data_IF_643542737111
#
_entry.id   IF_643542737111
#
_cell.length_a   1.000
_cell.length_b   1.000
_cell.length_c   1.000
_cell.angle_alpha   90.00
_cell.angle_beta   90.00
_cell.angle_gamma   90.00
#
_symmetry.space_group_name_H-M   'P 1'
#
loop_
_entity.id
_entity.type
_entity.pdbx_description
1 polymer ?
#
# COMPACT_ATOMS: atom_id res chain seq x y z
N UNK A 1 24.65 -3.27 -19.26
CA UNK A 1 25.12 -2.85 -19.85
C UNK A 1 25.25 -1.36 -19.48
N UNK A 2 26.13 -0.77 -18.45
CA UNK A 2 26.02 0.76 -17.77
C UNK A 2 26.38 1.62 -18.91
N UNK A 3 25.63 2.41 -19.40
CA UNK A 3 26.26 3.82 -20.12
C UNK A 3 26.42 4.40 -19.55
N UNK A 4 27.76 5.09 -19.93
CA UNK A 4 28.57 6.42 -19.17
C UNK A 4 27.69 7.36 -18.77
N UNK A 5 27.94 8.05 -17.64
CA UNK A 5 27.21 9.17 -17.20
C UNK A 5 27.35 10.25 -17.76
N UNK A 6 27.43 10.50 -18.78
CA UNK A 6 27.38 12.27 -19.33
C UNK A 6 25.99 11.36 -20.51
N UNK A 7 25.87 10.41 -21.18
CA UNK A 7 24.85 9.84 -21.65
C UNK A 7 23.76 9.96 -21.58
N UNK A 8 23.55 9.06 -20.09
CA UNK A 8 21.73 9.24 -18.83
C UNK A 8 21.71 10.34 -18.87
N UNK A 9 22.24 11.64 -19.56
CA UNK A 9 21.37 12.82 -18.80
C UNK A 9 20.90 13.53 -19.83
N UNK A 10 21.07 13.29 -21.24
CA UNK A 10 20.42 14.02 -22.14
C UNK A 10 19.02 13.53 -22.48
N UNK A 11 17.89 14.60 -22.57
CA UNK A 11 16.59 14.09 -21.84
C UNK A 11 16.02 12.54 -22.96
N UNK A 12 16.13 13.01 -24.30
CA UNK A 12 15.87 11.79 -24.58
C UNK A 12 16.00 10.47 -24.65
N UNK A 13 17.08 10.27 -24.28
CA UNK A 13 17.87 9.05 -24.25
C UNK A 13 16.87 8.23 -22.30
N UNK A 14 16.78 9.61 -21.59
CA UNK A 14 15.91 9.50 -20.59
C UNK A 14 14.43 8.62 -20.41
N UNK A 15 13.85 9.44 -21.42
CA UNK A 15 12.77 8.89 -22.31
C UNK A 15 12.10 8.27 -23.07
N UNK A 16 12.92 7.27 -23.85
CA UNK A 16 13.39 6.42 -24.07
C UNK A 16 13.75 4.90 -23.21
N UNK A 17 14.74 5.19 -22.15
CA UNK A 17 14.81 4.68 -21.22
C UNK A 17 13.68 4.05 -20.17
N UNK A 18 12.98 4.86 -19.77
CA UNK A 18 11.65 4.76 -19.23
C UNK A 18 10.60 3.91 -20.27
N UNK A 19 10.46 4.29 -21.46
CA UNK A 19 9.47 3.72 -22.30
C UNK A 19 10.13 2.34 -22.46
N UNK A 20 11.36 2.16 -22.01
CA UNK A 20 11.83 0.79 -22.65
C UNK A 20 11.66 -0.45 -21.33
N UNK A 21 12.22 0.42 -19.83
CA UNK A 21 11.59 -0.11 -18.72
C UNK A 21 10.21 -0.32 -18.62
N UNK A 22 9.27 0.30 -18.81
CA UNK A 22 7.54 0.06 -18.90
C UNK A 22 7.44 -1.04 -19.45
N UNK A 23 7.81 -0.85 -20.81
CA UNK A 23 7.67 -1.85 -21.97
C UNK A 23 8.09 -3.62 -21.39
N UNK A 24 8.96 -3.38 -20.93
CA UNK A 24 9.55 -4.69 -20.15
C UNK A 24 9.31 -5.30 -18.46
N UNK A 25 8.68 -4.08 -17.90
CA UNK A 25 7.66 -4.39 -16.47
C UNK A 25 6.86 -5.03 -17.25
N UNK A 26 5.53 -4.52 -18.27
CA UNK A 26 4.33 -4.91 -18.91
C UNK A 26 4.81 -6.83 -19.03
N UNK A 27 6.24 -6.70 -19.89
CA UNK A 27 6.43 -8.45 -20.19
C UNK A 27 6.21 -9.38 -19.15
N UNK A 28 7.78 -8.48 -18.30
CA UNK A 28 7.81 -9.27 -17.29
C UNK A 28 6.75 -9.79 -16.34
N UNK A 29 5.55 -9.01 -16.30
CA UNK A 29 4.33 -8.92 -15.60
C UNK A 29 3.34 -10.31 -15.90
N UNK A 30 3.25 -9.96 -17.47
CA UNK A 30 2.09 -10.78 -18.27
C UNK A 30 3.10 -12.22 -18.16
N UNK A 31 3.78 -12.31 -18.15
CA UNK A 31 4.91 -13.88 -18.24
C UNK A 31 4.06 -14.58 -16.62
N UNK A 32 4.56 -13.93 -15.83
CA UNK A 32 4.60 -13.87 -14.12
C UNK A 32 2.86 -14.36 -13.88
N UNK A 33 2.17 -13.38 -14.14
CA UNK A 33 0.74 -14.08 -14.09
C UNK A 33 -0.11 -14.20 -14.67
N UNK A 34 0.68 -14.84 -16.37
CA UNK A 34 -0.46 -15.00 -17.10
C UNK A 34 -1.78 -14.65 -17.43
N UNK A 35 -2.22 -13.33 -16.91
CA UNK A 35 -3.15 -12.32 -17.56
C UNK A 35 -3.15 -11.28 -18.30
N UNK A 36 -4.02 -11.54 -19.62
CA UNK A 36 -4.14 -10.64 -20.82
C UNK A 36 -4.46 -9.54 -20.36
N UNK A 37 -5.27 -8.55 -19.29
CA UNK A 37 -5.81 -7.90 -18.88
C UNK A 37 -4.71 -6.81 -18.18
N UNK A 38 -3.62 -7.50 -17.98
CA UNK A 38 -2.31 -6.18 -17.98
C UNK A 38 -2.02 -5.87 -18.84
N UNK A 39 -1.94 -6.37 -20.39
CA UNK A 39 -1.82 -5.76 -21.29
C UNK A 39 -2.79 -4.58 -21.80
N UNK A 40 -3.79 -4.72 -21.76
CA UNK A 40 -4.92 -3.65 -21.63
C UNK A 40 -4.76 -2.37 -20.34
N UNK A 41 -4.30 -3.06 -19.40
CA UNK A 41 -4.01 -1.85 -18.57
C UNK A 41 -2.96 -0.74 -18.59
N UNK A 42 -2.00 -1.63 -19.18
CA UNK A 42 -0.80 -0.94 -19.47
C UNK A 42 -0.81 0.10 -20.22
N UNK A 43 -1.92 -0.30 -21.68
CA UNK A 43 -2.59 0.91 -22.43
C UNK A 43 -3.03 1.88 -21.67
N UNK A 44 -4.03 1.81 -21.09
CA UNK A 44 -5.26 2.65 -19.93
C UNK A 44 -4.10 3.22 -19.80
N UNK A 45 -3.57 2.89 -18.40
CA UNK A 45 -2.75 3.55 -17.42
C UNK A 45 -1.27 4.49 -18.06
N UNK A 46 -1.04 4.02 -19.03
CA UNK A 46 0.68 4.59 -19.75
C UNK A 46 0.07 6.33 -19.45
N UNK A 47 -0.86 6.82 -19.98
CA UNK A 47 -0.30 8.17 -20.12
C UNK A 47 -0.39 8.76 -18.62
N UNK A 48 -1.15 8.79 -17.48
CA UNK A 48 -1.14 8.99 -16.46
C UNK A 48 0.18 8.32 -15.74
N UNK A 49 0.59 7.23 -15.96
CA UNK A 49 2.47 7.00 -15.23
C UNK A 49 3.32 7.63 -15.66
N UNK A 50 2.83 7.86 -16.80
CA UNK A 50 4.41 8.62 -18.45
C UNK A 50 3.77 10.03 -17.16
N UNK A 51 2.46 10.88 -17.27
CA UNK A 51 2.91 12.41 -16.76
C UNK A 51 3.19 12.33 -15.23
N UNK A 52 2.94 11.33 -14.19
CA UNK A 52 3.75 11.34 -13.30
C UNK A 52 5.36 10.76 -12.58
N UNK A 53 5.80 10.30 -13.68
CA UNK A 53 7.44 9.79 -13.88
C UNK A 53 8.12 11.39 -13.91
N UNK A 54 7.51 12.17 -15.08
CA UNK A 54 7.98 13.18 -15.26
C UNK A 54 7.92 14.46 -13.87
N UNK A 55 6.98 14.48 -13.14
CA UNK A 55 6.94 15.27 -11.94
C UNK A 55 8.25 14.61 -10.80
N UNK A 56 8.77 15.21 -10.41
CA UNK A 56 10.02 15.15 -9.42
C UNK A 56 9.32 14.60 -7.74
N UNK A 57 9.53 13.56 -7.48
CA UNK A 57 8.95 12.66 -6.46
C UNK A 57 7.95 13.35 -5.65
N UNK A 58 6.76 13.97 -5.66
CA UNK A 58 5.94 14.81 -4.44
C UNK A 58 4.89 14.01 -4.61
N UNK A 59 4.65 12.57 -3.84
CA UNK A 59 3.52 12.03 -3.71
C UNK A 59 2.75 12.51 -3.29
N UNK A 60 2.95 13.43 -1.88
CA UNK A 60 1.80 14.40 -1.31
C UNK A 60 0.92 15.72 -1.79
N UNK A 61 1.66 15.89 -3.10
CA UNK A 61 0.56 16.39 -3.75
C UNK A 61 -0.09 16.61 -4.95
N UNK A 62 -0.09 14.70 -5.08
CA UNK A 62 -0.70 14.47 -6.06
C UNK A 62 -2.58 13.59 -5.33
N UNK A 63 -2.15 13.58 -4.31
CA UNK A 63 -3.43 13.04 -3.41
C UNK A 63 -3.73 11.55 -4.18
N UNK A 64 -2.92 10.86 -4.61
CA UNK A 64 -2.67 9.08 -5.18
C UNK A 64 -2.28 8.55 -3.71
N UNK A 65 -2.71 7.43 -3.56
CA UNK A 65 -2.43 6.02 -2.79
C UNK A 65 -1.13 5.67 -3.84
N UNK A 66 0.19 5.02 -3.23
CA UNK A 66 1.09 4.54 -4.09
C UNK A 66 0.85 3.12 -4.23
N UNK A 67 -0.46 2.84 -4.89
CA UNK A 67 -1.04 1.20 -5.20
C UNK A 67 -0.93 1.57 -6.96
N UNK A 68 -1.46 0.02 -7.72
CA UNK A 68 -1.83 0.12 -8.57
C UNK A 68 -2.71 0.75 -9.45
N UNK A 69 -2.98 1.52 -10.31
CA UNK A 69 -3.52 2.50 -10.71
C UNK A 69 -5.40 1.87 -10.98
N UNK A 70 -5.68 0.42 -11.24
CA UNK A 70 -6.47 -0.42 -11.07
C UNK A 70 -7.10 -0.15 -9.54
N UNK A 71 -6.22 -0.91 -8.58
CA UNK A 71 -6.59 -0.74 -7.18
C UNK A 71 -7.28 0.44 -6.77
N UNK A 72 -6.64 2.03 -7.15
CA UNK A 72 -7.02 3.30 -6.99
C UNK A 72 -8.34 3.04 -7.60
N UNK A 73 -9.15 2.80 -8.63
CA UNK A 73 -10.24 2.69 -9.54
C UNK A 73 -11.19 1.85 -8.47
N UNK A 74 -10.43 0.87 -8.12
CA UNK A 74 -11.43 -0.32 -7.22
C UNK A 74 -11.86 0.83 -6.07
N UNK A 75 -10.89 1.33 -5.75
CA UNK A 75 -11.27 1.99 -3.85
C UNK A 75 -11.79 3.60 -4.62
N UNK A 76 -11.66 4.02 -5.86
CA UNK A 76 -13.32 5.26 -6.00
C UNK A 76 -14.49 4.66 -6.06
N UNK A 77 -14.86 3.46 -6.70
CA UNK A 77 -15.68 2.24 -6.70
C UNK A 77 -16.41 2.48 -4.76
N UNK A 78 -15.44 1.91 -4.08
CA UNK A 78 -16.28 1.14 -2.86
C UNK A 78 -16.10 2.29 -1.59
N UNK A 79 -15.21 3.47 -1.71
CA UNK A 79 -15.18 4.62 -0.95
C UNK A 79 -16.48 5.18 -0.80
N UNK A 80 -16.96 5.63 0.35
CA UNK A 80 -17.86 5.85 1.00
C UNK A 80 -17.96 6.91 1.65
N UNK A 81 -18.70 8.28 1.73
CA UNK A 81 -18.14 9.21 3.19
C UNK A 81 -18.88 9.07 4.67
N UNK A 82 -19.71 8.35 4.74
CA UNK A 82 -19.60 7.64 6.33
C UNK A 82 -18.84 6.78 6.48
N UNK A 83 -17.31 5.86 6.02
CA UNK A 83 -16.95 5.13 6.20
C UNK A 83 -15.60 5.52 7.31
N UNK A 84 -15.13 4.72 7.64
CA UNK A 84 -14.24 4.50 8.67
C UNK A 84 -12.60 3.84 8.07
N UNK A 85 -11.70 4.53 8.09
CA UNK A 85 -10.77 3.63 7.94
C UNK A 85 -9.23 3.42 8.67
N UNK A 86 -8.62 2.50 8.38
CA UNK A 86 -7.43 2.21 9.72
C UNK A 86 -6.12 1.43 8.30
N UNK A 87 -5.38 2.59 8.74
CA UNK A 87 -3.88 2.33 7.50
C UNK A 87 -2.89 1.99 8.79
N UNK A 88 -2.22 1.13 8.16
CA UNK A 88 -0.55 0.87 8.37
C UNK A 88 0.24 1.16 7.26
N UNK A 89 1.21 2.14 7.87
CA UNK A 89 2.22 2.83 7.18
C UNK A 89 1.25 4.16 6.83
N UNK A 90 1.27 5.31 7.25
CA UNK A 90 0.84 6.85 7.12
C UNK A 90 1.52 7.38 5.82
N UNK A 91 0.73 7.48 4.80
CA UNK A 91 1.44 8.54 3.66
C UNK A 91 0.67 9.25 2.82
N UNK A 92 0.83 9.59 1.12
CA UNK A 92 0.00 9.72 0.11
C UNK A 92 -1.65 9.19 0.14
N UNK A 93 -1.92 8.09 0.62
CA UNK A 93 -3.40 7.42 0.54
C UNK A 93 -3.79 7.63 1.98
N UNK A 94 -3.22 8.38 2.86
CA UNK A 94 -3.66 9.01 4.04
C UNK A 94 -4.66 10.16 3.73
N UNK A 95 -4.32 11.16 2.91
CA UNK A 95 -4.58 12.09 2.05
C UNK A 95 -5.70 12.02 1.37
N UNK A 96 -5.27 10.54 0.29
CA UNK A 96 -6.31 10.01 -0.64
C UNK A 96 -8.02 9.81 0.24
N UNK A 97 -7.57 8.54 1.46
CA UNK A 97 -8.78 8.81 2.49
C UNK A 97 -9.25 9.85 2.80
N UNK A 98 -8.61 10.50 3.89
CA UNK A 98 -9.21 11.74 4.28
C UNK A 98 -10.07 12.60 3.74
N UNK A 99 -10.31 12.31 2.05
CA UNK A 99 -11.20 13.36 1.29
C UNK A 99 -12.24 12.56 0.83
N UNK A 100 -12.18 11.19 1.65
CA UNK A 100 -13.33 10.55 0.43
C UNK A 100 -13.91 9.53 1.60
N UNK A 101 -13.64 9.85 3.00
CA UNK A 101 -14.10 8.94 4.24
C UNK A 101 -14.62 9.66 4.81
N UNK A 102 -15.14 9.09 6.39
CA UNK A 102 -15.61 9.67 7.46
C UNK A 102 -14.67 10.35 8.20
N UNK A 103 -13.85 9.18 8.17
CA UNK A 103 -12.15 9.17 9.35
C UNK A 103 -11.50 8.39 9.00
N UNK A 104 -10.24 8.67 9.47
CA UNK A 104 -9.05 8.15 8.86
C UNK A 104 -7.90 7.69 10.01
N UNK A 105 -7.42 6.11 10.61
CA UNK A 105 -6.65 6.22 11.68
C UNK A 105 -5.65 5.63 11.31
N UNK A 106 -4.55 6.43 11.52
CA UNK A 106 -3.25 5.83 10.27
C UNK A 106 -2.00 5.78 11.78
N UNK A 107 -1.34 4.66 11.46
CA UNK A 107 -0.16 4.28 12.51
C UNK A 107 1.10 4.68 11.38
N UNK A 108 2.27 5.56 11.66
CA UNK A 108 3.58 5.50 10.89
C UNK A 108 4.47 5.55 11.53
N UNK A 109 5.51 4.97 11.25
CA UNK A 109 6.99 4.17 12.06
C UNK A 109 8.12 5.11 11.79
N UNK A 110 8.47 6.09 11.02
CA UNK A 110 9.80 6.59 10.62
C UNK A 110 9.00 8.63 11.02
N UNK A 111 9.69 9.07 12.10
CA UNK A 111 9.16 9.88 12.74
C UNK A 111 9.22 11.01 11.85
N UNK A 112 10.36 11.02 10.87
CA UNK A 112 10.42 12.16 10.19
C UNK A 112 9.46 11.97 9.15
N UNK A 113 9.00 11.10 8.56
CA UNK A 113 8.19 11.24 7.63
C UNK A 113 7.04 11.50 8.01
N UNK A 114 6.79 10.82 9.52
CA UNK A 114 5.41 11.48 10.32
C UNK A 114 5.25 12.63 10.51
N UNK A 115 6.26 13.91 11.04
CA UNK A 115 6.32 15.48 10.88
C UNK A 115 6.27 16.09 9.72
N UNK A 116 6.51 15.25 8.55
CA UNK A 116 5.92 16.05 7.37
C UNK A 116 4.96 15.98 7.17
N UNK A 117 4.07 14.51 6.85
CA UNK A 117 2.85 14.46 7.42
C UNK A 117 2.13 14.99 8.29
N UNK A 118 2.10 15.47 9.05
CA UNK A 118 1.68 16.77 10.59
C UNK A 118 1.67 18.01 9.44
N UNK A 119 2.61 18.52 9.18
CA UNK A 119 3.02 19.60 8.53
C UNK A 119 1.94 19.29 7.44
N UNK A 120 1.97 18.56 6.46
CA UNK A 120 1.21 18.18 5.19
C UNK A 120 -0.33 18.38 5.61
N UNK A 121 -0.75 18.16 6.30
CA UNK A 121 -2.53 17.71 7.18
C UNK A 121 -2.82 18.98 7.70
N UNK A 122 -2.06 19.91 8.60
CA UNK A 122 -1.93 21.11 8.75
C UNK A 122 -2.21 22.12 8.30
N UNK A 123 -0.99 22.02 7.06
CA UNK A 123 -1.41 23.18 5.44
C UNK A 123 -2.76 23.02 4.99
N UNK A 124 -3.05 21.64 4.77
CA UNK A 124 -4.34 21.47 4.12
C UNK A 124 -5.56 21.25 4.62
N UNK A 125 -5.35 21.81 6.19
CA UNK A 125 -6.61 21.60 7.30
C UNK A 125 -7.40 20.27 6.66
N UNK A 126 -6.51 19.32 6.91
CA UNK A 126 -7.54 17.95 7.15
C UNK A 126 -7.45 17.78 8.44
N UNK A 127 -8.82 17.33 9.08
CA UNK A 127 -9.07 17.50 10.49
C UNK A 127 -10.00 15.71 10.74
N UNK A 128 -10.09 15.00 9.61
CA UNK A 128 -10.26 13.88 9.94
C UNK A 128 -9.40 13.21 9.67
N UNK A 129 -8.36 13.09 10.23
CA UNK A 129 -7.14 12.23 10.35
C UNK A 129 -6.95 11.69 11.92
N UNK A 130 -6.86 10.37 12.57
CA UNK A 130 -5.99 10.51 14.01
C UNK A 130 -4.47 9.71 13.38
N UNK A 131 -3.23 10.67 13.35
CA UNK A 131 -2.44 9.71 12.75
C UNK A 131 -1.10 9.84 14.24
N UNK A 132 -1.30 8.27 14.26
CA UNK A 132 0.14 8.46 15.54
C UNK A 132 1.70 7.71 14.83
N UNK A 133 2.47 8.22 15.44
CA UNK A 133 3.51 7.62 15.47
C UNK A 133 3.88 6.46 16.52
N UNK A 134 4.53 5.23 16.14
CA UNK A 134 4.75 3.88 16.90
C UNK A 134 6.16 4.08 16.20
N UNK A 135 7.21 3.99 16.47
CA UNK A 135 8.68 3.31 16.14
C UNK A 135 8.57 2.70 16.24
N UNK A 136 9.77 1.63 15.68
CA UNK A 136 9.72 0.24 16.47
C UNK A 136 10.49 0.71 17.72
N UNK A 137 10.71 -0.76 18.35
CA UNK A 137 11.42 -1.17 20.05
C UNK A 137 12.61 -2.64 19.41
N UNK A 138 13.80 -1.71 20.11
CA UNK A 138 14.70 -2.90 19.89
C UNK A 138 14.62 -3.77 20.63
N UNK A 139 15.36 -5.34 20.15
CA UNK A 139 14.77 -6.67 20.62
C UNK A 139 16.57 -7.26 20.78
N UNK A 140 16.56 -7.78 21.65
CA UNK A 140 17.79 -8.71 21.41
C UNK A 140 17.80 -9.74 20.55
N UNK A 141 19.08 -9.88 19.76
CA UNK A 141 18.91 -10.85 18.65
C UNK A 141 18.82 -12.32 18.76
N UNK A 142 18.61 -13.03 19.74
CA UNK A 142 18.51 -14.23 20.21
C UNK A 142 16.80 -14.40 20.84
N UNK A 143 15.86 -12.98 20.41
CA UNK A 143 14.47 -13.11 20.76
C UNK A 143 13.69 -13.66 19.70
N UNK A 144 12.77 -14.03 19.80
CA UNK A 144 11.51 -14.44 18.95
C UNK A 144 10.96 -13.28 18.63
N UNK A 145 10.89 -12.98 17.28
CA UNK A 145 10.01 -11.85 16.72
C UNK A 145 9.19 -12.08 16.19
N UNK A 146 8.11 -12.43 16.38
CA UNK A 146 6.76 -12.35 15.80
C UNK A 146 6.12 -10.97 15.05
N UNK A 147 6.79 -10.07 15.24
CA UNK A 147 6.35 -9.08 14.46
C UNK A 147 7.64 -8.35 13.80
N UNK A 148 8.33 -9.06 13.05
CA UNK A 148 9.80 -8.45 12.48
C UNK A 148 8.69 -7.56 11.39
N UNK A 149 10.06 -6.95 10.75
CA UNK A 149 10.29 -6.36 9.04
C UNK A 149 10.55 -7.01 8.50
N UNK A 150 10.43 -7.33 6.88
CA UNK A 150 11.21 -8.12 5.79
C UNK A 150 12.43 -6.91 5.46
N UNK A 151 12.35 -5.97 6.26
CA UNK A 151 13.09 -4.86 5.88
C UNK A 151 14.69 -4.88 6.27
N UNK A 152 15.78 -5.26 6.00
CA UNK A 152 16.56 -4.91 6.37
C UNK A 152 17.30 -4.00 7.30
N UNK A 153 16.65 -2.78 6.79
CA UNK A 153 17.02 -1.70 8.33
C UNK A 153 16.50 -1.82 9.48
N UNK A 154 15.52 -2.41 9.92
CA UNK A 154 14.76 -3.35 10.84
C UNK A 154 15.46 -4.41 11.20
N UNK A 155 16.58 -5.38 11.02
CA UNK A 155 16.99 -5.91 11.50
C UNK A 155 17.02 -5.60 13.45
N UNK A 156 17.09 -6.92 14.42
CA UNK A 156 16.65 -6.51 15.74
C UNK A 156 15.50 -5.33 15.94
N UNK A 157 14.96 -5.40 15.44
CA UNK A 157 13.76 -4.00 16.16
C UNK A 157 12.24 -5.19 15.98
N UNK A 158 11.41 -4.47 16.71
CA UNK A 158 10.13 -5.51 16.59
C UNK A 158 9.04 -3.99 16.51
N UNK A 159 7.96 -4.47 15.90
CA UNK A 159 7.11 -3.90 15.36
C UNK A 159 5.62 -3.76 16.30
N UNK A 160 5.98 -4.40 17.26
CA UNK A 160 4.93 -5.12 18.16
C UNK A 160 3.79 -4.01 18.35
N UNK A 161 4.52 -3.29 18.97
CA UNK A 161 2.98 -1.68 19.46
C UNK A 161 2.86 -1.25 18.27
N UNK A 162 3.33 -0.86 17.25
CA UNK A 162 2.88 -0.81 15.90
C UNK A 162 1.49 -1.87 15.41
N UNK A 163 1.96 -2.84 15.65
CA UNK A 163 0.89 -3.92 14.75
C UNK A 163 -0.13 -4.11 15.72
N UNK A 164 0.14 -4.09 17.00
CA UNK A 164 -0.98 -4.12 18.29
C UNK A 164 -1.86 -3.40 18.56
N UNK A 165 -1.30 -1.75 17.78
CA UNK A 165 -2.49 -0.67 17.96
C UNK A 165 -3.99 -0.11 17.03
N UNK A 166 -3.72 -1.89 16.75
CA UNK A 166 -5.27 -1.53 16.03
C UNK A 166 -6.04 -2.33 16.94
N UNK A 167 -5.72 -3.25 18.01
CA UNK A 167 -6.34 -3.93 18.90
C UNK A 167 -7.10 -3.03 19.37
N UNK A 168 -6.74 -1.69 19.50
CA UNK A 168 -7.64 -0.98 20.86
C UNK A 168 -9.04 -0.65 20.37
N UNK A 169 -8.86 -1.27 18.92
CA UNK A 169 -10.50 -0.84 18.96
C UNK A 169 -11.74 -2.28 18.83
N UNK A 170 -12.88 -1.59 18.89
CA UNK A 170 -13.50 -3.06 18.14
C UNK A 170 -13.56 -3.77 17.15
N UNK A 171 -13.95 -5.22 17.65
CA UNK A 171 -13.92 -6.09 16.16
C UNK A 171 -15.26 -5.44 15.46
N UNK A 172 -15.07 -5.67 14.04
CA UNK A 172 -15.97 -4.52 13.35
C UNK A 172 -16.17 -3.94 13.22
N UNK A 173 -14.85 -3.21 13.77
CA UNK A 173 -15.42 -1.16 13.35
C UNK A 173 -14.47 -1.15 12.22
N UNK A 174 -13.86 -1.35 11.45
CA UNK A 174 -13.41 -0.56 10.15
C UNK A 174 -13.89 -0.94 8.68
N UNK A 175 -14.34 -0.54 8.11
CA UNK A 175 -14.99 -0.35 6.63
C UNK A 175 -14.23 -1.04 5.74
N UNK A 176 -12.49 -0.24 5.39
CA UNK A 176 -11.36 -0.71 5.11
C UNK A 176 -10.28 -0.55 6.13
N UNK A 177 -9.47 -1.67 6.25
CA UNK A 177 -8.01 -1.68 6.88
C UNK A 177 -7.24 -1.63 5.83
N UNK A 178 -5.89 -0.99 5.64
CA UNK A 178 -5.00 -0.97 4.77
C UNK A 178 -3.49 -1.17 5.62
N UNK A 179 -2.94 -2.32 4.89
CA UNK A 179 -1.59 -3.14 5.08
C UNK A 179 -0.19 -2.50 4.37
N UNK A 180 0.25 -1.59 4.63
CA UNK A 180 1.42 -1.21 3.41
C UNK A 180 2.15 -0.64 4.14
N UNK A 181 2.59 -0.77 5.24
CA UNK A 181 3.58 -0.30 6.46
C UNK A 181 4.56 -1.50 6.58
N UNK A 182 4.91 -1.43 7.62
CA UNK A 182 5.77 -2.45 7.95
C UNK A 182 5.62 -3.76 9.05
N UNK A 183 5.82 -4.89 9.12
CA UNK A 183 5.54 -6.09 9.71
C UNK A 183 4.14 -6.71 9.16
N UNK A 184 3.99 -6.32 7.81
CA UNK A 184 2.63 -6.68 7.36
C UNK A 184 2.04 -7.96 7.63
N UNK A 185 3.25 -9.31 7.63
CA UNK A 185 1.96 -10.72 8.35
C UNK A 185 1.55 -10.90 9.22
N UNK A 186 2.28 -10.12 10.65
CA UNK A 186 1.19 -9.77 11.60
C UNK A 186 0.64 -9.03 11.38
N UNK A 187 0.49 -7.63 10.86
CA UNK A 187 -0.62 -6.36 10.63
C UNK A 187 -2.03 -7.64 10.41
N UNK A 188 -2.13 -8.22 9.13
CA UNK A 188 -3.08 -8.77 8.45
C UNK A 188 -3.69 -9.43 9.54
N UNK A 189 -2.67 -10.53 10.20
CA UNK A 189 -3.31 -11.31 10.83
C UNK A 189 -4.26 -10.63 12.09
N UNK A 190 -3.65 -9.48 12.91
CA UNK A 190 -4.57 -8.62 13.89
C UNK A 190 -5.29 -7.76 12.87
N UNK A 191 -5.20 -7.42 12.04
CA UNK A 191 -6.74 -6.84 11.52
C UNK A 191 -7.95 -7.86 11.21
N UNK A 192 -7.76 -8.81 11.09
CA UNK A 192 -8.90 -10.10 10.85
C UNK A 192 -10.31 -9.97 11.14
N UNK A 193 -10.19 -9.38 12.99
CA UNK A 193 -11.12 -9.31 13.58
C UNK A 193 -12.30 -8.08 13.26
N UNK A 194 -11.19 -6.81 12.78
CA UNK A 194 -11.31 -5.49 12.89
C UNK A 194 -12.37 -4.91 11.71
N UNK A 195 -12.30 -5.91 10.74
CA UNK A 195 -12.73 -5.57 9.28
C UNK A 195 -14.37 -6.19 9.78
N UNK A 196 -15.69 -5.14 9.40
CA UNK A 196 -16.88 -4.94 9.35
C UNK A 196 -17.18 -5.98 8.42
N UNK A 197 -18.31 -6.32 8.48
CA UNK A 197 -19.19 -7.01 6.68
C UNK A 197 -19.41 -6.67 5.81
N UNK A 198 -18.85 -7.53 5.03
CA UNK A 198 -18.56 -6.51 3.48
C UNK A 198 -17.46 -5.47 3.37
N UNK A 199 -16.49 -5.19 4.76
CA UNK A 199 -15.86 -4.46 4.69
C UNK A 199 -14.27 -5.01 3.78
N UNK A 200 -13.84 -4.11 3.47
CA UNK A 200 -12.13 -4.74 2.70
C UNK A 200 -10.90 -4.79 3.60
N UNK A 201 -10.04 -5.65 3.58
CA UNK A 201 -8.91 -5.87 4.10
C UNK A 201 -7.87 -5.45 2.98
N UNK A 202 -7.43 -4.54 2.46
CA UNK A 202 -6.59 -4.16 1.71
C UNK A 202 -4.55 -4.42 1.94
N UNK A 203 -4.36 -5.21 0.94
CA UNK A 203 -2.84 -5.72 1.49
C UNK A 203 -2.29 -4.97 0.10
N UNK A 204 -1.16 -3.97 0.14
CA UNK A 204 -0.06 -3.68 -0.97
C UNK A 204 0.80 -4.80 -1.41
N UNK A 205 1.64 -4.71 -2.19
CA UNK A 205 2.64 -5.54 -2.47
C UNK A 205 2.02 -6.96 -2.49
N UNK A 206 1.33 -7.62 -2.45
CA UNK A 206 0.64 -8.68 -2.32
C UNK A 206 1.13 -10.06 -3.16
N UNK A 207 1.96 -9.36 -3.89
CA UNK A 207 2.73 -10.87 -4.72
C UNK A 207 4.03 -11.31 -3.46
N UNK A 208 3.95 -11.44 -2.87
CA UNK A 208 4.81 -11.13 -1.10
C UNK A 208 4.53 -12.14 -0.37
N UNK A 209 5.19 -13.72 -0.78
CA UNK A 209 4.26 -14.79 0.15
C UNK A 209 4.67 -14.71 1.32
N UNK A 210 5.60 -13.89 1.52
CA UNK A 210 5.92 -13.79 3.17
C UNK A 210 4.72 -12.72 4.26
N UNK A 211 4.02 -12.20 3.48
CA UNK A 211 3.17 -11.65 4.20
C UNK A 211 1.96 -12.65 4.51
N UNK A 212 1.72 -13.63 4.01
CA UNK A 212 0.60 -14.67 4.32
C UNK A 212 0.91 -15.36 4.63
N UNK A 213 1.97 -15.95 5.69
CA UNK A 213 2.41 -16.82 6.43
C UNK A 213 1.51 -16.59 8.04
N UNK A 214 0.88 -17.69 8.05
CA UNK A 214 0.54 -17.82 9.14
C UNK A 214 -1.54 -16.87 8.77
N UNK A 215 -1.24 -16.49 8.05
CA UNK A 215 -2.66 -15.35 7.35
C UNK A 215 -3.53 -16.52 6.78
N UNK A 216 -3.43 -18.13 6.66
CA UNK A 216 -4.47 -18.93 5.81
C UNK A 216 -6.07 -18.50 5.85
N UNK A 217 -6.05 -18.11 6.80
CA UNK A 217 -7.77 -17.42 6.55
C UNK A 217 -8.18 -16.53 5.31
N UNK A 218 -7.43 -15.70 4.77
CA UNK A 218 -7.84 -15.11 3.48
C UNK A 218 -8.13 -16.15 2.39
N UNK A 219 -7.52 -17.47 2.23
CA UNK A 219 -7.52 -17.93 1.36
C UNK A 219 -9.40 -19.14 1.53
N UNK A 220 -9.88 -18.66 2.44
CA UNK A 220 -10.77 -19.25 3.15
C UNK A 220 -12.07 -18.45 2.06
N UNK A 221 -12.47 -18.95 1.19
CA UNK A 221 -13.12 -18.41 0.10
C UNK A 221 -15.22 -18.29 0.49
N UNK A 222 -15.35 -19.10 1.56
CA UNK A 222 -16.16 -19.09 2.26
C UNK A 222 -16.47 -17.71 3.42
N UNK A 223 -15.30 -17.04 4.09
CA UNK A 223 -15.61 -15.67 4.52
C UNK A 223 -14.72 -14.75 3.75
N UNK A 224 -14.27 -15.03 2.82
CA UNK A 224 -13.21 -13.73 2.29
C UNK A 224 -13.28 -13.50 0.72
N UNK A 225 -13.71 -12.95 0.12
CA UNK A 225 -13.70 -13.07 -1.49
C UNK A 225 -12.61 -11.95 -1.75
N UNK A 226 -11.62 -12.27 -2.68
CA UNK A 226 -10.34 -11.64 -3.21
C UNK A 226 -10.71 -10.58 -4.64
N UNK A 227 -10.29 -9.55 -4.42
CA UNK A 227 -9.75 -9.22 -5.89
C UNK A 227 -8.93 -8.29 -6.16
N UNK A 228 -7.59 -8.86 -7.11
CA UNK A 228 -5.83 -8.77 -7.27
C UNK A 228 -6.10 -7.93 -8.52
N UNK A 229 -5.54 -6.94 -8.09
CA UNK A 229 -5.01 -5.56 -9.42
C UNK A 229 -3.55 -6.05 -9.42
N UNK A 230 -3.06 -6.20 -10.70
CA UNK A 230 -1.88 -6.00 -10.97
C UNK A 230 -1.44 -5.59 -12.24
N UNK A 231 -0.77 -4.17 -11.95
CA UNK A 231 -0.15 -3.05 -13.39
C UNK A 231 0.15 -2.41 -12.16
N UNK A 232 0.68 -1.11 -13.18
CA UNK A 232 1.68 -0.32 -12.94
C UNK A 232 1.16 0.66 -11.65
N UNK A 233 2.01 1.46 -10.90
CA UNK A 233 2.31 1.89 -9.84
C UNK A 233 2.60 3.41 -10.08
N UNK A 234 2.05 4.47 -9.50
CA UNK A 234 2.70 5.83 -9.71
C UNK A 234 4.33 5.76 -8.94
N UNK A 235 5.17 6.71 -9.74
CA UNK A 235 6.39 6.69 -9.54
C UNK A 235 7.49 5.51 -9.50
N UNK A 236 6.94 4.86 -9.96
CA UNK A 236 7.72 3.30 -10.30
C UNK A 236 7.57 2.90 -11.36
N UNK A 237 8.71 1.95 -12.34
CA UNK A 237 9.17 1.12 -13.08
C UNK A 237 8.53 -0.37 -12.69
N UNK A 238 8.85 -0.85 -11.87
CA UNK A 238 7.79 -2.09 -11.97
C UNK A 238 6.73 -2.58 -11.63
N UNK A 239 6.15 -3.31 -11.77
CA UNK A 239 4.58 -2.88 -11.33
C UNK A 239 4.30 -4.04 -10.48
N UNK A 240 3.51 -3.44 -9.96
CA UNK A 240 2.83 -4.45 -8.21
C UNK A 240 1.85 -5.08 -8.44
N UNK A 241 1.35 -5.55 -7.62
CA UNK A 241 -0.03 -5.95 -7.22
C UNK A 241 -0.47 -5.93 -5.78
N UNK A 242 -2.02 -5.08 -5.89
CA UNK A 242 -2.49 -4.54 -4.71
C UNK A 242 -3.93 -5.86 -4.93
N UNK A 243 -4.09 -6.15 -3.43
CA UNK A 243 -5.29 -7.09 -3.32
C UNK A 243 -6.20 -6.37 -2.36
N UNK A 244 -7.23 -6.79 -2.23
CA UNK A 244 -8.61 -6.94 -1.38
C UNK A 244 -8.67 -7.93 -1.07
N UNK A 245 -9.62 -7.94 0.25
CA UNK A 245 -10.30 -9.34 0.89
C UNK A 245 -11.27 -8.65 1.38
N UNK A 246 -12.25 -8.70 0.85
CA UNK A 246 -13.90 -8.39 1.40
C UNK A 246 -14.08 -9.65 2.05
N UNK A 247 -14.47 -9.37 3.51
CA UNK A 247 -14.85 -9.91 4.63
C UNK A 247 -16.23 -10.20 4.43
N UNK A 248 -16.88 -11.65 3.94
CA UNK A 248 -18.14 -12.08 3.42
C UNK A 248 -18.67 -13.09 4.21
N UNK A 249 -18.83 -12.83 5.56
CA UNK A 249 -19.70 -13.70 6.17
C UNK A 249 -21.06 -14.36 5.94
N UNK A 250 -20.78 -15.74 6.48
CA UNK A 250 -22.17 -16.39 6.03
C UNK A 250 -23.08 -16.72 4.07
N UNK A 251 -21.71 -16.32 3.84
CA UNK A 251 -22.11 -16.72 2.16
C UNK A 251 -22.08 -18.08 1.86
#
# INVERSE_FOLDING_TARGET
>A
MKLPPKITRLPIVWELRKLTLYKLSVIKTVFKYKRFSIIRDSFVYFPIWWKLQQRKNEPLKNDRPWITFSAEEFLRKILRKDMVVFEYGAGSSTLYFSRRVAQVFSIEHDKKWFDHLQHEFAKQQITNVVCRLIEPEAIDENSENNYSSDSPSYKHKTFESYVKSIDAFPDKYFDVVVVDGRARASCITHAKSKVKPNGYLMIDNADRKSYFKGNDFLFDETEWRVFDFVGAVPYQFDFAQTSFYCYTPNR
#
